data_IF_813443888153
#
_entry.id   IF_813443888153
#
_cell.length_a   1.000
_cell.length_b   1.000
_cell.length_c   1.000
_cell.angle_alpha   90.00
_cell.angle_beta   90.00
_cell.angle_gamma   90.00
#
_symmetry.space_group_name_H-M   'P 1'
#
loop_
_entity.id
_entity.type
_entity.pdbx_description
1 polymer ?
#
# COMPACT_ATOMS: atom_id res chain seq x y z
N UNK A 1 -51.57 -65.77 -28.25
CA UNK A 1 -50.93 -66.44 -27.47
C UNK A 1 -49.57 -65.58 -26.90
N UNK A 2 -50.73 -65.02 -25.56
CA UNK A 2 -50.07 -65.75 -24.13
C UNK A 2 -48.93 -65.95 -24.32
N UNK A 3 -48.23 -64.87 -23.11
CA UNK A 3 -47.75 -65.39 -22.29
C UNK A 3 -47.19 -63.78 -21.52
N UNK A 4 -48.01 -63.71 -20.20
CA UNK A 4 -47.60 -62.94 -19.23
C UNK A 4 -46.52 -63.03 -18.60
N UNK A 5 -45.85 -62.66 -18.21
CA UNK A 5 -45.22 -62.24 -16.49
C UNK A 5 -44.77 -61.04 -15.95
N UNK A 6 -45.50 -60.27 -15.23
CA UNK A 6 -44.73 -58.89 -14.62
C UNK A 6 -44.31 -59.49 -13.23
N UNK A 7 -43.06 -59.16 -12.56
CA UNK A 7 -43.20 -58.29 -11.66
C UNK A 7 -41.74 -57.96 -10.37
N UNK A 8 -42.19 -56.37 -10.29
CA UNK A 8 -41.60 -56.31 -9.03
C UNK A 8 -39.97 -56.26 -8.87
N UNK A 9 -39.38 -55.10 -7.97
CA UNK A 9 -38.31 -54.77 -7.45
C UNK A 9 -37.55 -53.96 -7.01
N UNK A 10 -37.96 -52.52 -6.33
CA UNK A 10 -36.81 -51.76 -5.91
C UNK A 10 -35.40 -52.22 -5.26
N UNK A 11 -34.26 -50.96 -5.50
CA UNK A 11 -33.03 -51.18 -4.46
C UNK A 11 -32.04 -50.34 -5.40
N UNK A 12 -31.81 -49.68 -5.77
CA UNK A 12 -31.11 -48.73 -4.45
C UNK A 12 -29.70 -48.43 -4.79
N UNK A 13 -28.80 -47.47 -4.89
CA UNK A 13 -27.09 -46.98 -4.56
C UNK A 13 -26.44 -47.51 -5.70
N UNK A 14 -25.21 -46.99 -6.45
CA UNK A 14 -25.24 -45.59 -6.25
C UNK A 14 -23.48 -45.26 -6.55
N UNK A 15 -23.52 -44.33 -7.31
CA UNK A 15 -21.79 -43.81 -8.01
C UNK A 15 -21.76 -42.62 -8.48
N UNK A 16 -22.47 -41.71 -8.17
CA UNK A 16 -21.78 -40.61 -8.69
C UNK A 16 -20.55 -40.46 -8.90
N UNK A 17 -19.80 -40.58 -9.49
CA UNK A 17 -18.40 -39.83 -9.82
C UNK A 17 -18.00 -38.47 -9.73
N UNK A 18 -17.73 -37.63 -9.06
CA UNK A 18 -16.79 -36.51 -9.07
C UNK A 18 -17.76 -35.56 -8.65
N UNK A 19 -18.04 -34.95 -8.04
CA UNK A 19 -18.39 -33.74 -7.80
C UNK A 19 -16.79 -33.29 -7.67
N UNK A 20 -16.17 -32.15 -8.65
CA UNK A 20 -15.20 -31.38 -8.24
C UNK A 20 -15.48 -30.39 -7.58
N UNK A 21 -14.38 -30.16 -6.45
CA UNK A 21 -14.09 -29.56 -5.14
C UNK A 21 -13.61 -28.45 -5.68
N UNK A 22 -14.95 -27.58 -5.70
CA UNK A 22 -14.75 -26.28 -6.31
C UNK A 22 -14.52 -25.25 -5.11
N UNK A 23 -13.30 -25.89 -4.13
CA UNK A 23 -12.85 -24.93 -3.27
C UNK A 23 -10.99 -25.46 -3.55
N UNK A 24 -10.84 -26.42 -4.46
CA UNK A 24 -9.28 -26.66 -4.70
C UNK A 24 -8.72 -25.40 -5.89
N UNK A 25 -7.85 -24.71 -5.61
CA UNK A 25 -7.46 -23.67 -6.27
C UNK A 25 -6.47 -24.56 -7.35
N UNK A 26 -6.63 -23.13 -8.54
CA UNK A 26 -6.02 -23.77 -10.02
C UNK A 26 -4.64 -24.07 -9.54
N UNK A 27 -4.10 -25.69 -10.16
CA UNK A 27 -3.13 -25.84 -9.53
C UNK A 27 -2.14 -25.30 -10.88
N UNK A 28 -0.85 -24.63 -10.47
CA UNK A 28 -0.33 -24.21 -11.51
C UNK A 28 1.07 -24.79 -11.85
N UNK A 29 0.69 -25.90 -12.97
CA UNK A 29 2.29 -26.42 -13.40
C UNK A 29 3.34 -25.59 -14.35
N UNK A 30 4.53 -25.38 -13.38
CA UNK A 30 5.47 -25.11 -14.34
C UNK A 30 5.15 -23.22 -13.81
N UNK A 31 4.92 -22.63 -13.30
CA UNK A 31 4.20 -21.11 -13.16
C UNK A 31 6.08 -20.33 -12.75
N UNK A 32 5.82 -19.30 -12.75
CA UNK A 32 6.85 -18.17 -11.79
C UNK A 32 5.92 -17.10 -11.64
N UNK A 33 6.09 -16.88 -10.24
CA UNK A 33 6.08 -16.19 -9.15
C UNK A 33 6.64 -14.73 -9.18
N UNK A 34 6.43 -13.17 -9.84
CA UNK A 34 7.37 -12.83 -9.77
C UNK A 34 7.25 -11.18 -8.88
N UNK A 35 8.31 -10.84 -8.46
CA UNK A 35 8.34 -9.75 -7.44
C UNK A 35 8.59 -8.51 -8.09
N UNK A 36 9.77 -8.67 -8.80
CA UNK A 36 9.92 -6.70 -9.58
C UNK A 36 10.24 -6.80 -10.93
N UNK A 37 10.04 -5.89 -11.70
CA UNK A 37 11.19 -5.46 -12.57
C UNK A 37 12.25 -4.78 -12.43
N UNK A 38 13.30 -5.07 -12.92
CA UNK A 38 14.30 -4.54 -12.78
C UNK A 38 15.15 -3.90 -14.21
N UNK A 39 16.16 -2.80 -14.13
CA UNK A 39 17.10 -2.60 -15.21
C UNK A 39 18.57 -3.22 -14.82
N UNK A 40 18.88 -3.96 -15.86
CA UNK A 40 20.11 -4.61 -15.71
C UNK A 40 21.51 -3.69 -16.82
N UNK A 41 22.39 -3.62 -15.94
CA UNK A 41 23.35 -2.44 -16.96
C UNK A 41 24.12 -3.49 -18.10
N UNK A 42 24.47 -2.76 -18.93
CA UNK A 42 24.92 -3.76 -19.95
C UNK A 42 25.72 -4.69 -19.71
N UNK A 43 26.96 -4.67 -19.09
CA UNK A 43 27.79 -5.43 -18.61
C UNK A 43 27.37 -7.03 -17.83
N UNK A 44 26.24 -6.42 -16.69
CA UNK A 44 25.78 -7.66 -16.05
C UNK A 44 24.85 -8.82 -16.93
N UNK A 45 24.10 -7.81 -17.89
CA UNK A 45 22.43 -8.72 -18.98
C UNK A 45 23.47 -10.14 -19.13
N UNK A 46 22.63 -11.13 -18.75
CA UNK A 46 23.01 -12.68 -19.21
C UNK A 46 22.84 -12.59 -20.33
N UNK A 47 23.60 -13.81 -20.44
CA UNK A 47 23.58 -14.07 -21.92
C UNK A 47 21.86 -14.63 -22.08
N UNK A 48 21.82 -15.16 -23.51
CA UNK A 48 20.35 -16.00 -23.54
C UNK A 48 20.27 -17.07 -23.05
N UNK A 49 19.41 -17.30 -21.92
CA UNK A 49 19.38 -18.29 -21.39
C UNK A 49 19.76 -18.52 -20.01
N UNK A 50 21.03 -17.62 -19.72
CA UNK A 50 21.70 -17.31 -18.46
C UNK A 50 20.44 -17.04 -17.23
N UNK A 51 20.65 -16.96 -16.19
CA UNK A 51 20.09 -16.51 -14.80
C UNK A 51 21.19 -16.15 -13.77
N UNK A 52 20.59 -14.92 -13.54
CA UNK A 52 21.33 -14.11 -12.13
C UNK A 52 20.53 -14.84 -10.89
N UNK A 53 20.81 -15.06 -9.53
CA UNK A 53 20.71 -16.14 -8.80
C UNK A 53 20.93 -14.52 -7.92
N UNK A 54 19.29 -14.14 -6.87
CA UNK A 54 19.67 -13.28 -6.09
C UNK A 54 19.98 -14.13 -4.36
N UNK A 55 21.07 -13.47 -3.41
CA UNK A 55 20.97 -13.96 -2.50
C UNK A 55 20.08 -14.55 -1.21
N UNK A 56 19.09 -13.52 -1.52
CA UNK A 56 17.65 -13.75 -0.49
C UNK A 56 16.88 -14.67 -1.44
N UNK A 57 16.64 -15.31 -0.70
CA UNK A 57 15.55 -17.06 -0.78
C UNK A 57 13.61 -16.35 -0.76
N UNK A 58 13.10 -16.50 -1.90
CA UNK A 58 11.51 -16.16 -2.12
C UNK A 58 10.55 -16.63 -0.82
N UNK A 59 9.35 -16.85 -1.44
CA UNK A 59 8.24 -16.88 -0.72
C UNK A 59 9.07 -18.47 -0.59
N UNK A 60 8.26 -19.38 0.74
CA UNK A 60 8.71 -20.23 1.03
C UNK A 60 10.32 -20.54 0.73
N UNK A 61 11.14 -19.84 0.61
CA UNK A 61 13.05 -20.08 0.55
C UNK A 61 13.06 -20.77 -0.28
N UNK A 62 12.46 -20.21 -1.74
CA UNK A 62 12.46 -20.54 -3.10
C UNK A 62 13.84 -19.72 -3.36
N UNK A 63 14.25 -20.45 -4.66
CA UNK A 63 15.75 -19.71 -5.22
C UNK A 63 14.98 -19.05 -6.23
N UNK A 64 15.42 -17.72 -5.89
CA UNK A 64 15.19 -15.92 -6.78
C UNK A 64 16.60 -16.13 -7.72
N UNK A 65 15.40 -15.65 -8.72
CA UNK A 65 16.59 -15.38 -9.78
C UNK A 65 16.04 -14.25 -11.02
N UNK A 66 16.66 -13.96 -11.44
CA UNK A 66 16.77 -12.65 -12.62
C UNK A 66 16.78 -13.48 -14.12
N UNK A 67 15.71 -13.58 -14.67
CA UNK A 67 15.37 -13.90 -15.90
C UNK A 67 15.30 -12.73 -17.19
N UNK A 68 16.16 -12.27 -18.00
CA UNK A 68 16.42 -11.17 -18.87
C UNK A 68 15.95 -11.21 -20.24
N UNK A 69 15.53 -10.10 -20.87
CA UNK A 69 15.32 -9.97 -21.80
C UNK A 69 16.19 -8.09 -22.38
N UNK A 70 16.94 -8.38 -22.99
CA UNK A 70 18.08 -7.32 -23.27
C UNK A 70 18.40 -6.71 -22.24
N UNK A 71 18.13 -5.33 -21.65
CA UNK A 71 18.63 -4.99 -20.29
C UNK A 71 17.47 -4.56 -19.58
N UNK A 72 16.29 -5.43 -19.20
CA UNK A 72 15.27 -5.92 -18.38
C UNK A 72 15.49 -6.89 -17.86
N UNK A 73 15.44 -7.10 -16.72
CA UNK A 73 15.03 -8.37 -15.83
C UNK A 73 13.88 -8.37 -15.05
N UNK A 74 13.29 -9.20 -15.17
CA UNK A 74 12.44 -9.78 -14.08
C UNK A 74 12.86 -10.70 -13.13
N UNK A 75 12.31 -10.77 -11.39
CA UNK A 75 13.01 -10.90 -10.30
C UNK A 75 11.76 -12.24 -10.20
N UNK A 76 12.10 -13.09 -10.16
CA UNK A 76 11.23 -14.40 -9.94
C UNK A 76 11.90 -15.83 -9.24
N UNK A 77 10.53 -16.45 -8.63
CA UNK A 77 11.04 -18.07 -8.72
C UNK A 77 9.87 -18.77 -9.26
N UNK A 78 10.51 -20.39 -9.47
CA UNK A 78 9.65 -21.45 -9.77
C UNK A 78 8.47 -21.30 -8.69
N UNK A 79 7.20 -21.71 -9.02
CA UNK A 79 5.90 -22.12 -8.02
C UNK A 79 4.86 -22.99 -8.88
N UNK A 80 4.37 -24.24 -8.16
CA UNK A 80 3.64 -24.87 -8.49
C UNK A 80 1.84 -24.46 -8.16
N UNK A 81 2.22 -23.62 -7.16
CA UNK A 81 0.32 -23.52 -6.48
C UNK A 81 0.68 -21.78 -6.04
N UNK A 82 -0.63 -21.32 -6.09
CA UNK A 82 -1.00 -20.25 -5.31
C UNK A 82 -0.92 -20.12 -3.98
N UNK A 83 -0.02 -18.58 -3.55
CA UNK A 83 0.10 -17.90 -2.56
C UNK A 83 -1.20 -17.92 -1.38
N UNK A 84 -2.19 -19.12 -1.12
CA UNK A 84 -3.21 -18.73 -0.54
C UNK A 84 -3.35 -19.59 0.43
N UNK A 85 -3.90 -19.02 1.59
CA UNK A 85 -4.30 -19.24 2.93
C UNK A 85 -4.77 -18.39 4.24
N UNK A 86 -5.91 -19.49 5.27
CA UNK A 86 -6.63 -19.01 5.67
C UNK A 86 -5.81 -18.40 7.26
N UNK A 87 -4.14 -18.81 6.89
CA UNK A 87 -3.84 -18.60 8.01
C UNK A 87 -2.83 -16.91 8.09
N UNK A 88 -3.19 -16.09 8.54
CA UNK A 88 -3.39 -14.62 8.76
C UNK A 88 -1.63 -14.81 9.02
N UNK A 89 -1.19 -15.48 9.93
CA UNK A 89 0.65 -15.34 10.18
C UNK A 89 1.20 -15.98 8.94
N UNK A 90 0.83 -16.80 8.67
CA UNK A 90 1.46 -17.15 6.81
C UNK A 90 1.66 -16.34 5.89
N UNK A 91 0.36 -15.76 5.82
CA UNK A 91 0.15 -14.25 4.54
C UNK A 91 1.50 -13.47 5.28
N UNK A 92 1.69 -12.78 6.07
CA UNK A 92 2.35 -12.18 6.85
C UNK A 92 3.72 -12.36 7.20
N UNK A 93 4.37 -13.92 6.72
CA UNK A 93 5.43 -14.46 6.68
C UNK A 93 5.50 -14.10 4.86
N UNK A 94 4.62 -14.53 4.39
CA UNK A 94 4.58 -14.52 2.61
C UNK A 94 4.98 -13.24 1.83
N UNK A 95 3.99 -11.89 2.58
CA UNK A 95 4.10 -10.42 2.02
C UNK A 95 5.56 -9.82 3.02
N UNK A 96 6.38 -10.50 3.95
CA UNK A 96 7.44 -10.10 4.43
C UNK A 96 8.49 -10.70 3.17
N UNK A 97 8.51 -11.62 2.78
CA UNK A 97 9.53 -12.34 1.90
C UNK A 97 9.64 -11.17 0.86
N UNK A 98 8.28 -11.60 0.40
CA UNK A 98 7.92 -10.78 -0.85
C UNK A 98 8.76 -9.19 -0.82
N UNK A 99 8.91 -8.68 -0.03
CA UNK A 99 9.07 -7.48 0.44
C UNK A 99 10.65 -7.25 0.52
N UNK A 100 11.13 -8.44 0.85
CA UNK A 100 12.86 -8.88 0.75
C UNK A 100 13.39 -8.73 -0.13
N UNK A 101 12.63 -9.62 -0.86
CA UNK A 101 13.42 -9.67 -2.20
C UNK A 101 13.36 -8.27 -2.81
N UNK A 102 12.06 -7.74 -3.17
CA UNK A 102 11.94 -6.54 -4.21
C UNK A 102 13.27 -5.29 -3.45
N UNK A 103 13.61 -5.32 -2.02
CA UNK A 103 13.87 -4.73 -1.45
C UNK A 103 15.72 -4.88 -1.41
N UNK A 104 16.23 -6.06 -1.75
CA UNK A 104 17.10 -6.89 -2.36
C UNK A 104 17.55 -6.24 -4.14
N UNK A 105 16.75 -6.17 -5.08
CA UNK A 105 16.49 -6.47 -5.95
C UNK A 105 17.07 -4.64 -6.50
N UNK A 106 16.04 -3.90 -5.33
CA UNK A 106 16.38 -2.73 -4.97
C UNK A 106 17.96 -1.80 -5.05
N UNK A 107 18.34 -2.64 -3.71
CA UNK A 107 19.89 -2.65 -3.41
C UNK A 107 20.88 -2.70 -4.62
N UNK A 108 20.43 -3.97 -5.70
CA UNK A 108 21.88 -4.25 -6.86
C UNK A 108 21.22 -3.83 -7.58
N UNK A 109 19.77 -3.11 -8.21
CA UNK A 109 19.79 -2.68 -9.60
C UNK A 109 18.94 -1.58 -9.62
N UNK A 110 18.84 -0.72 -8.69
CA UNK A 110 18.24 0.54 -8.34
C UNK A 110 17.01 0.58 -8.26
N UNK A 111 16.14 1.01 -8.44
CA UNK A 111 14.56 1.69 -7.94
C UNK A 111 13.54 0.96 -9.07
N UNK A 112 13.16 -0.50 -8.88
CA UNK A 112 12.44 -1.86 -9.20
C UNK A 112 11.15 -1.02 -9.86
N UNK A 113 10.60 -1.82 -10.46
CA UNK A 113 8.94 -1.43 -10.80
C UNK A 113 8.08 -2.60 -9.98
N UNK A 114 7.40 -2.52 -8.53
CA UNK A 114 7.10 -3.30 -7.91
C UNK A 114 5.94 -4.22 -8.95
N UNK A 115 5.51 -5.70 -8.73
CA UNK A 115 4.85 -6.26 -8.98
C UNK A 115 3.98 -6.54 -7.53
N UNK A 116 2.76 -6.43 -7.86
CA UNK A 116 1.67 -6.99 -6.57
C UNK A 116 1.88 -8.44 -5.76
N UNK A 117 1.89 -8.65 -4.43
CA UNK A 117 1.93 -10.06 -4.14
C UNK A 117 0.69 -10.62 -4.56
N UNK A 118 1.41 -12.25 -5.17
CA UNK A 118 0.71 -13.31 -5.85
C UNK A 118 0.61 -13.20 -6.98
N UNK A 119 1.37 -12.15 -7.98
CA UNK A 119 1.64 -11.98 -9.46
C UNK A 119 2.24 -12.96 -9.89
N UNK A 120 1.54 -14.13 -10.33
CA UNK A 120 1.71 -15.23 -11.19
C UNK A 120 1.51 -15.41 -12.53
N UNK A 121 2.79 -15.78 -13.23
CA UNK A 121 3.13 -16.27 -14.74
C UNK A 121 2.68 -18.04 -14.99
N UNK A 122 1.57 -18.60 -15.68
CA UNK A 122 1.24 -19.63 -15.40
C UNK A 122 2.16 -20.12 -16.63
N UNK A 123 3.59 -20.18 -16.85
CA UNK A 123 3.94 -20.54 -17.68
C UNK A 123 5.29 -20.59 -17.46
N UNK A 124 6.55 -21.58 -17.64
CA UNK A 124 8.11 -21.66 -17.62
C UNK A 124 8.84 -20.39 -18.12
N UNK A 125 9.76 -20.27 -18.00
CA UNK A 125 11.25 -19.44 -18.25
C UNK A 125 10.57 -18.69 -19.66
N UNK A 126 10.52 -19.69 -20.55
CA UNK A 126 10.31 -19.34 -22.25
C UNK A 126 8.94 -18.13 -22.37
N UNK A 127 7.83 -18.97 -21.50
CA UNK A 127 6.74 -18.00 -21.84
C UNK A 127 6.95 -16.49 -20.86
N UNK A 128 7.28 -16.84 -19.93
CA UNK A 128 8.32 -15.18 -18.75
C UNK A 128 8.76 -14.55 -20.11
N UNK A 129 9.59 -15.21 -20.53
CA UNK A 129 10.05 -13.86 -21.80
C UNK A 129 9.80 -13.78 -23.08
N UNK A 130 8.79 -14.64 -23.47
CA UNK A 130 7.93 -14.39 -24.51
C UNK A 130 7.11 -12.82 -23.84
N UNK A 131 6.25 -12.85 -22.43
CA UNK A 131 5.70 -12.17 -21.91
C UNK A 131 6.25 -11.19 -21.55
N UNK A 132 7.86 -11.12 -21.25
CA UNK A 132 8.83 -9.63 -21.13
C UNK A 132 9.06 -9.28 -22.62
N UNK A 133 8.66 -9.82 -23.63
CA UNK A 133 9.23 -9.42 -25.04
C UNK A 133 8.05 -8.30 -25.63
N UNK A 134 6.84 -8.91 -24.60
CA UNK A 134 5.78 -8.63 -25.36
C UNK A 134 5.71 -6.52 -24.23
N UNK A 135 6.13 -7.18 -22.96
CA UNK A 135 5.75 -5.82 -21.80
C UNK A 135 6.72 -4.95 -22.36
N UNK A 136 7.82 -5.02 -23.13
CA UNK A 136 9.20 -4.54 -23.06
C UNK A 136 9.10 -3.21 -23.25
N UNK A 137 8.53 -2.54 -24.01
CA UNK A 137 8.14 -1.14 -24.01
C UNK A 137 7.73 -0.73 -23.05
N UNK A 138 6.39 -0.56 -22.44
CA UNK A 138 5.71 -0.47 -21.27
C UNK A 138 6.50 -0.42 -19.94
N UNK A 139 7.75 -1.39 -19.65
CA UNK A 139 8.59 -1.94 -18.47
C UNK A 139 9.50 -0.96 -18.70
N UNK A 140 10.11 -0.62 -20.12
CA UNK A 140 11.30 0.39 -20.26
C UNK A 140 11.23 1.52 -19.99
N UNK A 141 9.96 2.14 -20.28
CA UNK A 141 9.26 3.29 -20.57
C UNK A 141 9.35 3.74 -18.67
N UNK A 142 8.26 2.73 -17.79
CA UNK A 142 8.16 2.93 -16.40
C UNK A 142 9.53 2.64 -16.02
N UNK A 143 10.65 1.95 -15.94
CA UNK A 143 11.72 1.78 -15.60
C UNK A 143 12.67 3.14 -15.76
N UNK A 144 12.55 3.58 -16.66
CA UNK A 144 12.96 4.54 -17.11
C UNK A 144 12.67 6.23 -16.67
N UNK A 145 11.39 6.01 -16.34
CA UNK A 145 10.35 7.03 -15.57
C UNK A 145 10.89 7.19 -14.06
N UNK A 146 10.94 6.12 -13.23
CA UNK A 146 11.06 5.36 -11.93
C UNK A 146 12.49 5.27 -11.55
N UNK A 147 13.44 5.42 -12.38
CA UNK A 147 14.58 5.27 -12.26
C UNK A 147 15.23 6.92 -10.91
N UNK A 148 15.78 6.31 -9.64
CA UNK A 148 16.22 7.13 -8.70
C UNK A 148 14.74 7.82 -8.16
N UNK A 149 13.88 7.35 -7.96
CA UNK A 149 12.85 7.98 -7.32
C UNK A 149 12.20 6.66 -6.69
N UNK A 150 11.54 7.04 -5.70
CA UNK A 150 11.34 6.23 -4.04
C UNK A 150 10.20 6.28 -3.73
N UNK A 151 9.02 5.83 -3.32
CA UNK A 151 8.01 6.13 -2.71
C UNK A 151 8.44 6.00 -0.83
N UNK A 152 7.93 7.81 -0.63
CA UNK A 152 7.44 7.95 0.74
C UNK A 152 6.29 7.95 1.14
N UNK A 153 5.96 7.67 2.46
CA UNK A 153 4.42 7.42 2.85
C UNK A 153 4.38 9.03 4.53
N UNK A 154 3.94 9.23 4.52
CA UNK A 154 3.51 10.49 5.57
C UNK A 154 1.99 10.48 5.80
N UNK A 155 2.62 10.18 7.31
CA UNK A 155 1.01 10.33 7.97
C UNK A 155 1.45 11.10 9.04
N UNK A 156 0.48 12.18 9.14
CA UNK A 156 0.22 13.54 9.86
C UNK A 156 -1.14 13.32 10.75
N UNK A 157 -0.86 12.82 12.30
CA UNK A 157 -1.83 12.70 13.05
C UNK A 157 -1.93 14.17 14.28
N UNK A 158 -3.11 14.92 14.46
CA UNK A 158 -3.55 15.87 15.80
C UNK A 158 -3.47 15.14 16.98
N UNK A 159 -2.64 14.82 17.63
CA UNK A 159 -2.38 14.55 19.10
C UNK A 159 -2.81 14.73 20.39
N UNK A 160 -2.87 16.42 20.00
CA UNK A 160 -3.30 17.67 20.85
C UNK A 160 -4.44 18.94 19.78
N UNK A 161 -5.51 19.11 20.37
CA UNK A 161 -6.06 19.99 19.52
C UNK A 161 -5.67 21.28 20.23
N UNK A 162 -5.95 22.65 19.27
CA UNK A 162 -5.03 24.03 20.15
C UNK A 162 -6.18 23.88 21.15
N UNK A 163 -5.15 24.58 21.61
CA UNK A 163 -6.07 24.78 23.24
C UNK A 163 -7.01 26.46 23.34
N UNK A 164 -8.22 26.52 23.68
CA UNK A 164 -9.72 27.07 23.74
C UNK A 164 -8.70 28.32 23.93
N UNK A 165 -7.62 28.89 24.98
CA UNK A 165 -7.17 30.08 25.59
C UNK A 165 -6.23 30.67 24.34
N UNK A 166 -6.02 29.76 23.36
CA UNK A 166 -4.84 30.67 22.23
C UNK A 166 -6.01 30.81 21.30
N UNK A 167 -7.16 30.14 21.06
CA UNK A 167 -8.25 30.67 19.97
C UNK A 167 -9.08 31.95 20.42
N UNK A 168 -9.43 32.10 21.71
CA UNK A 168 -10.08 33.19 22.36
C UNK A 168 -8.84 34.29 22.01
N UNK A 169 -8.02 34.05 22.50
CA UNK A 169 -7.23 35.00 21.92
C UNK A 169 -6.55 35.67 20.38
N UNK A 170 -6.68 34.99 20.08
CA UNK A 170 -6.70 34.83 18.19
C UNK A 170 -7.68 35.11 17.52
N UNK A 171 -8.79 34.80 18.33
CA UNK A 171 -10.29 35.06 17.32
C UNK A 171 -11.16 35.71 18.05
N UNK A 172 -11.36 37.28 17.92
CA UNK A 172 -12.26 38.10 18.39
C UNK A 172 -13.69 38.01 18.56
N UNK A 173 -14.35 37.08 17.40
CA UNK A 173 -15.67 36.27 17.42
C UNK A 173 -16.00 35.56 18.91
N UNK A 174 -15.23 34.65 18.72
CA UNK A 174 -14.82 33.75 19.89
C UNK A 174 -15.08 34.49 21.34
N UNK A 175 -14.19 35.04 21.14
CA UNK A 175 -13.71 36.36 22.52
C UNK A 175 -15.18 36.79 22.91
N UNK A 176 -15.79 37.51 21.78
CA UNK A 176 -17.11 38.34 22.03
C UNK A 176 -18.08 37.10 22.19
N UNK A 177 -18.20 35.97 21.99
CA UNK A 177 -18.93 35.25 22.08
C UNK A 177 -18.81 34.86 23.63
N UNK A 178 -17.68 34.46 23.77
CA UNK A 178 -17.36 33.88 25.20
C UNK A 178 -18.09 35.16 26.43
N UNK A 179 -17.93 36.31 25.83
CA UNK A 179 -18.30 37.42 26.95
C UNK A 179 -19.79 37.84 27.08
N UNK A 180 -20.18 37.22 25.89
CA UNK A 180 -21.82 37.63 25.68
C UNK A 180 -22.59 36.12 26.52
N UNK A 181 -21.74 35.07 26.26
CA UNK A 181 -22.11 34.09 27.47
C UNK A 181 -22.70 34.42 28.68
N UNK A 182 -20.99 34.91 29.33
CA UNK A 182 -21.28 35.62 30.50
C UNK A 182 -22.01 36.19 31.41
N UNK A 183 -22.52 37.23 30.08
CA UNK A 183 -23.81 38.44 30.55
C UNK A 183 -24.92 38.29 30.33
N UNK A 184 -24.95 36.53 29.85
CA UNK A 184 -26.62 36.36 29.67
C UNK A 184 -27.56 35.65 30.83
N UNK A 185 -28.68 35.96 30.34
CA UNK A 185 -29.84 35.08 31.10
C UNK A 185 -30.17 33.68 30.55
N UNK A 186 -30.56 32.22 31.38
CA UNK A 186 -30.36 31.07 31.35
C UNK A 186 -31.46 30.72 29.72
N UNK A 187 -32.13 31.60 29.27
CA UNK A 187 -32.86 31.35 28.10
C UNK A 187 -31.95 31.48 26.72
N UNK A 188 -30.93 32.83 26.79
CA UNK A 188 -30.73 33.47 25.06
C UNK A 188 -29.10 32.34 25.54
N UNK A 189 -28.39 31.85 26.55
CA UNK A 189 -26.72 31.39 26.97
C UNK A 189 -26.73 29.81 26.17
N UNK A 190 -28.05 28.97 25.81
CA UNK A 190 -27.66 27.93 25.63
C UNK A 190 -27.67 28.26 23.39
N UNK A 191 -28.24 29.31 22.88
CA UNK A 191 -27.77 29.56 21.27
C UNK A 191 -26.45 30.23 21.38
N UNK A 192 -25.98 30.85 22.56
CA UNK A 192 -24.75 31.67 22.19
C UNK A 192 -23.74 30.04 22.52
N UNK A 193 -23.83 29.53 23.42
CA UNK A 193 -22.68 28.39 23.60
C UNK A 193 -22.69 27.22 22.28
N UNK A 194 -23.74 27.13 21.84
CA UNK A 194 -23.67 26.20 20.30
C UNK A 194 -23.05 27.27 19.55
N UNK A 195 -23.64 28.58 19.28
CA UNK A 195 -22.32 29.38 18.44
C UNK A 195 -20.76 29.51 18.48
N UNK A 196 -20.41 29.18 19.82
CA UNK A 196 -19.48 29.40 20.65
C UNK A 196 -18.71 27.73 20.03
N UNK A 197 -19.00 26.70 20.35
CA UNK A 197 -18.96 25.03 20.26
C UNK A 197 -18.64 25.37 18.59
N UNK A 198 -19.42 25.97 17.44
CA UNK A 198 -19.53 25.97 16.65
C UNK A 198 -18.11 26.44 15.91
N UNK A 199 -17.80 27.86 16.34
CA UNK A 199 -16.89 28.54 15.91
C UNK A 199 -15.58 28.24 16.44
N UNK A 200 -15.54 27.13 17.72
CA UNK A 200 -14.26 26.75 17.91
C UNK A 200 -13.83 25.21 17.39
N UNK A 201 -15.10 24.73 16.68
CA UNK A 201 -15.12 23.81 15.64
C UNK A 201 -14.13 24.06 14.05
N UNK A 202 -15.07 25.37 13.65
CA UNK A 202 -14.32 26.07 12.55
C UNK A 202 -12.82 26.28 12.64
N UNK A 203 -12.65 26.90 13.73
CA UNK A 203 -11.15 27.04 13.77
C UNK A 203 -10.49 25.96 13.68
N UNK A 204 -10.50 24.98 14.60
CA UNK A 204 -10.02 23.89 14.44
C UNK A 204 -9.41 23.43 12.87
N UNK A 205 -10.63 22.93 12.44
CA UNK A 205 -10.85 22.65 11.08
C UNK A 205 -10.42 23.73 9.78
N UNK A 206 -10.10 24.35 10.02
CA UNK A 206 -9.16 25.89 9.30
C UNK A 206 -7.82 25.35 9.85
N UNK A 207 -7.60 25.54 10.57
CA UNK A 207 -5.92 25.02 10.94
C UNK A 207 -5.84 24.02 10.55
N UNK A 208 -6.22 22.69 10.60
CA UNK A 208 -5.86 21.53 9.93
C UNK A 208 -6.19 21.98 8.37
N UNK A 209 -7.08 22.22 7.56
CA UNK A 209 -6.60 22.62 5.98
C UNK A 209 -5.34 23.07 6.07
N UNK A 210 -5.42 24.24 6.55
CA UNK A 210 -4.27 25.13 6.65
C UNK A 210 -2.84 24.27 6.69
N UNK A 211 -1.99 23.45 7.45
CA UNK A 211 -1.24 22.62 7.61
C UNK A 211 -1.34 21.90 6.79
N UNK A 212 -2.25 21.11 6.21
CA UNK A 212 -2.28 20.13 5.03
C UNK A 212 -2.47 20.47 3.72
N UNK A 213 -2.77 21.72 3.21
CA UNK A 213 -2.48 22.48 2.20
C UNK A 213 -1.61 23.37 2.19
N UNK A 214 -0.57 23.98 3.41
CA UNK A 214 0.79 24.56 3.31
C UNK A 214 1.86 22.98 2.84
N UNK A 215 1.83 21.94 3.95
CA UNK A 215 2.52 20.45 3.77
C UNK A 215 2.42 20.35 2.70
N UNK A 216 1.10 19.83 1.79
CA UNK A 216 1.04 19.57 0.62
C UNK A 216 1.83 20.51 -0.67
N UNK A 217 1.70 21.93 -0.71
CA UNK A 217 2.61 22.16 -1.52
C UNK A 217 4.20 22.89 -1.19
N UNK A 218 4.58 22.55 -0.23
CA UNK A 218 5.62 22.27 -0.06
C UNK A 218 6.59 21.13 -0.07
N UNK A 219 5.91 19.99 -0.35
CA UNK A 219 6.22 18.46 -0.62
C UNK A 219 5.85 19.03 -2.04
N UNK A 220 5.05 18.99 -2.95
CA UNK A 220 4.70 19.68 -4.61
C UNK A 220 6.45 20.08 -4.93
N UNK A 221 6.46 20.74 -4.10
CA UNK A 221 7.73 21.62 -4.55
C UNK A 221 9.23 20.94 -4.56
N UNK A 222 8.96 19.78 -3.87
CA UNK A 222 10.70 18.44 -3.59
C UNK A 222 10.40 17.54 -3.81
N UNK A 223 8.64 17.05 -4.05
CA UNK A 223 8.69 15.82 -4.69
C UNK A 223 8.09 15.54 -6.19
N UNK A 224 8.35 14.63 -6.92
CA UNK A 224 7.80 14.06 -8.50
C UNK A 224 6.58 14.46 -8.30
N UNK A 225 5.50 13.92 -7.72
CA UNK A 225 4.41 13.54 -7.27
C UNK A 225 3.71 13.15 -6.00
N UNK A 226 3.01 13.96 -5.95
CA UNK A 226 2.33 13.95 -4.45
C UNK A 226 0.82 13.13 -4.33
N UNK A 227 0.34 12.35 -3.71
CA UNK A 227 -1.07 11.48 -3.85
C UNK A 227 -1.38 11.40 -2.37
N UNK A 228 -2.90 12.27 -2.25
CA UNK A 228 -3.41 12.31 -1.16
C UNK A 228 -4.33 10.80 -1.06
N UNK A 229 -4.03 10.29 0.11
CA UNK A 229 -4.67 9.11 0.71
C UNK A 229 -5.66 9.89 1.17
N UNK A 230 -7.40 9.14 1.12
CA UNK A 230 -8.55 8.91 1.73
C UNK A 230 -8.39 9.70 3.12
N UNK A 231 -9.09 10.41 3.99
CA UNK A 231 -9.48 10.06 5.40
C UNK A 231 -9.87 9.11 5.35
N UNK A 232 -10.05 7.52 5.84
CA UNK A 232 -10.95 6.80 6.15
C UNK A 232 -11.34 7.16 7.21
N UNK A 233 -12.54 7.24 7.32
CA UNK A 233 -13.16 8.08 8.63
C UNK A 233 -13.26 6.99 9.41
N UNK A 234 -11.85 6.68 10.73
CA UNK A 234 -11.90 5.86 11.81
C UNK A 234 -12.14 3.96 11.22
N UNK A 235 -10.81 3.95 10.75
CA UNK A 235 -10.26 2.46 11.21
C UNK A 235 -10.05 2.59 12.20
N UNK A 236 -11.29 2.62 13.24
CA UNK A 236 -10.81 1.88 14.64
C UNK A 236 -10.91 0.28 14.21
N UNK A 237 -9.89 0.53 14.11
CA UNK A 237 -9.40 -1.08 14.36
C UNK A 237 -9.38 -1.57 15.78
N UNK A 238 -10.49 -1.45 16.04
CA UNK A 238 -11.38 -2.34 17.14
C UNK A 238 -11.54 -3.65 16.86
N UNK A 239 -10.31 -4.47 16.55
CA UNK A 239 -10.19 -5.75 16.97
C UNK A 239 -8.86 -6.48 16.46
N UNK A 240 -8.08 -7.08 17.40
CA UNK A 240 -7.11 -8.14 17.47
C UNK A 240 -6.10 -8.02 16.80
N UNK A 241 -5.19 -7.10 17.11
CA UNK A 241 -3.53 -7.60 16.45
C UNK A 241 -2.56 -6.80 17.88
N UNK A 242 -2.72 -8.12 18.78
CA UNK A 242 -1.30 -8.08 18.70
C UNK A 242 -0.32 -8.26 17.48
N UNK A 243 0.50 -7.18 17.46
CA UNK A 243 1.89 -7.48 16.77
C UNK A 243 2.11 -6.32 15.51
N UNK A 244 1.52 -5.13 15.63
CA UNK A 244 1.91 -3.87 15.20
C UNK A 244 2.23 -3.26 16.00
N UNK A 245 3.77 -2.77 16.61
CA UNK A 245 4.37 -2.11 17.52
C UNK A 245 3.87 -0.77 16.78
N UNK A 246 2.67 -0.28 17.06
CA UNK A 246 2.68 1.41 17.70
C UNK A 246 4.13 1.56 18.29
N UNK A 247 4.95 2.74 18.02
CA UNK A 247 5.95 3.12 18.98
C UNK A 247 4.81 3.53 20.00
N UNK A 248 5.52 3.22 21.06
CA UNK A 248 4.50 3.09 22.44
C UNK A 248 4.81 4.68 23.06
N UNK A 249 3.32 5.20 22.31
CA UNK A 249 3.39 6.95 22.75
C UNK A 249 2.39 7.86 21.67
N UNK A 250 2.32 6.58 20.86
CA UNK A 250 0.89 7.98 20.06
C UNK A 250 -0.30 7.87 20.43
N UNK A 251 -1.25 8.59 20.95
CA UNK A 251 -2.28 8.51 21.40
C UNK A 251 -3.65 8.49 20.61
N UNK A 252 -4.70 8.33 21.22
CA UNK A 252 -5.72 8.48 20.52
C UNK A 252 -6.04 9.41 19.58
N UNK A 253 -4.91 10.14 18.54
CA UNK A 253 -4.86 11.39 17.47
C UNK A 253 -5.72 11.14 16.61
N UNK A 254 -6.82 12.59 15.86
CA UNK A 254 -7.31 12.09 14.94
C UNK A 254 -6.32 12.41 13.80
N UNK A 255 -6.35 11.75 12.15
CA UNK A 255 -5.53 12.04 11.09
C UNK A 255 -5.92 13.09 10.35
N UNK A 256 -4.75 14.01 10.22
CA UNK A 256 -5.02 14.99 9.60
C UNK A 256 -5.06 14.71 8.08
N UNK A 257 -3.83 13.88 7.73
CA UNK A 257 -3.28 14.19 6.27
C UNK A 257 -2.72 12.84 5.98
N UNK A 258 -2.85 11.79 4.94
CA UNK A 258 -1.84 10.90 4.80
C UNK A 258 -1.55 11.42 3.39
N UNK A 259 -0.19 11.41 3.12
CA UNK A 259 0.31 11.44 1.67
C UNK A 259 1.13 10.22 0.99
N UNK A 260 1.13 10.01 0.06
CA UNK A 260 1.89 8.89 -0.72
C UNK A 260 3.08 10.16 -2.11
N UNK A 261 4.12 10.23 -2.11
CA UNK A 261 5.12 10.68 -2.41
C UNK A 261 6.22 10.15 -3.61
N UNK A 262 6.25 10.36 -4.07
CA UNK A 262 7.52 9.84 -5.41
C UNK A 262 8.60 11.25 -5.55
N UNK A 263 9.78 10.71 -4.85
CA UNK A 263 10.56 11.48 -4.66
C UNK A 263 12.06 11.02 -5.03
N UNK A 264 13.25 11.55 -5.56
CA UNK A 264 14.23 11.43 -6.25
C UNK A 264 14.92 11.00 -4.76
N UNK A 265 15.81 10.13 -4.89
CA UNK A 265 17.12 9.77 -3.37
C UNK A 265 17.26 10.38 -3.07
N UNK A 266 18.22 11.83 -3.61
CA UNK A 266 18.70 12.78 -3.09
C UNK A 266 17.62 13.49 -2.52
N UNK A 267 16.40 13.81 -2.43
CA UNK A 267 15.58 14.93 -1.97
C UNK A 267 15.03 14.58 -0.98
N UNK A 268 15.41 13.12 -0.35
CA UNK A 268 14.80 12.44 0.98
C UNK A 268 14.79 13.38 2.10
N UNK A 269 16.68 14.11 2.66
CA UNK A 269 16.74 14.86 3.10
C UNK A 269 15.78 16.22 3.15
N UNK A 270 15.41 16.85 2.38
CA UNK A 270 14.69 17.80 1.70
C UNK A 270 13.24 17.76 2.00
N UNK A 271 12.18 16.43 2.12
CA UNK A 271 11.16 15.99 2.24
C UNK A 271 11.34 15.93 3.67
N UNK A 272 12.07 15.17 4.33
CA UNK A 272 12.23 15.22 5.83
C UNK A 272 12.10 16.81 6.51
N UNK A 273 12.95 17.63 6.17
CA UNK A 273 13.29 18.75 6.45
C UNK A 273 11.63 19.30 6.47
N UNK A 274 11.13 19.44 5.31
CA UNK A 274 9.54 20.11 5.27
C UNK A 274 8.31 19.00 6.29
N UNK A 275 8.68 17.91 6.56
CA UNK A 275 7.96 17.19 7.95
C UNK A 275 8.37 17.33 9.06
N UNK A 276 9.92 18.10 9.50
CA UNK A 276 10.08 18.45 10.79
C UNK A 276 9.23 19.85 11.25
N UNK A 277 9.68 20.85 10.12
CA UNK A 277 8.74 21.83 10.44
C UNK A 277 7.02 21.95 10.92
N UNK A 278 6.70 20.41 10.00
CA UNK A 278 5.17 19.92 10.94
C UNK A 278 5.42 19.70 12.19
N UNK A 279 6.18 18.77 12.62
CA UNK A 279 5.86 17.91 13.79
C UNK A 279 6.94 18.87 14.96
N UNK A 280 7.38 20.67 14.31
CA UNK A 280 7.69 21.41 15.27
C UNK A 280 6.35 22.28 15.68
N UNK A 281 5.26 22.27 15.44
CA UNK A 281 3.67 22.16 15.69
C UNK A 281 3.66 21.35 17.01
N UNK A 282 3.45 22.18 18.04
CA UNK A 282 2.62 21.48 19.15
C UNK A 282 1.46 20.77 18.66
N UNK A 283 1.23 19.83 19.34
CA UNK A 283 0.13 18.65 18.81
C UNK A 283 -0.18 17.80 17.62
N UNK A 284 1.07 17.58 16.93
CA UNK A 284 0.90 17.10 15.58
C UNK A 284 2.25 16.03 16.22
N UNK A 285 1.88 15.03 15.40
CA UNK A 285 3.26 13.62 15.37
C UNK A 285 2.66 13.67 13.39
N UNK A 286 4.14 13.30 13.55
CA UNK A 286 4.24 13.13 12.01
C UNK A 286 4.93 11.24 11.87
N UNK A 287 4.17 10.87 11.05
CA UNK A 287 4.91 9.12 10.53
C UNK A 287 5.28 9.16 8.99
N UNK A 288 6.96 9.43 8.93
CA UNK A 288 7.46 9.04 8.00
C UNK A 288 8.37 7.66 7.17
N UNK A 289 8.11 7.36 6.54
CA UNK A 289 8.80 5.67 6.07
C UNK A 289 8.98 5.49 5.02
N UNK A 290 10.22 5.07 4.44
CA UNK A 290 10.69 4.42 3.08
C UNK A 290 12.23 5.03 3.31
N UNK A 291 12.61 4.17 2.03
CA UNK A 291 12.36 4.19 0.76
C UNK A 291 11.39 3.26 0.62
N UNK A 292 10.48 3.18 0.14
CA UNK A 292 9.93 1.94 -0.65
C UNK A 292 9.86 1.90 -2.19
N UNK A 293 9.93 0.68 -2.55
CA UNK A 293 9.74 0.45 -3.88
C UNK A 293 8.39 1.34 -4.30
N UNK A 294 8.57 1.30 -5.49
CA UNK A 294 7.11 2.87 -6.37
C UNK A 294 5.88 1.79 -6.34
N UNK A 295 5.05 0.92 -5.46
CA UNK A 295 3.61 0.09 -5.53
C UNK A 295 3.11 1.17 -6.24
N UNK A 296 2.39 2.46 -5.79
CA UNK A 296 1.63 3.18 -5.90
C UNK A 296 1.79 3.87 -7.21
N UNK A 297 3.05 4.06 -7.79
CA UNK A 297 2.97 4.53 -8.85
C UNK A 297 3.89 3.97 -10.06
N UNK A 298 3.94 2.65 -10.20
CA UNK A 298 4.02 1.48 -10.75
C UNK A 298 2.95 1.36 -11.34
N UNK A 299 2.18 0.74 -13.01
CA UNK A 299 1.31 0.31 -13.68
C UNK A 299 0.63 -0.75 -13.07
N UNK A 300 -0.51 -1.10 -13.26
CA UNK A 300 -0.60 -2.04 -13.38
C UNK A 300 -0.67 -3.00 -14.57
N UNK A 301 0.43 -3.95 -14.14
CA UNK A 301 1.34 -5.24 -15.39
C UNK A 301 0.33 -6.51 -15.48
N UNK A 302 -0.06 -6.99 -16.31
CA UNK A 302 -0.53 -8.36 -15.76
C UNK A 302 -2.25 -8.04 -15.96
N UNK A 303 -2.81 -7.08 -15.87
CA UNK A 303 -4.39 -6.88 -16.50
C UNK A 303 -4.57 -7.38 -17.85
N UNK A 304 -5.63 -8.88 -17.43
CA UNK A 304 -5.79 -9.16 -19.12
C UNK A 304 -6.82 -7.81 -19.50
N UNK A 305 -6.44 -7.16 -20.18
CA UNK A 305 -7.73 -6.43 -21.01
C UNK A 305 -8.06 -6.92 -22.13
N UNK A 306 -9.45 -7.76 -21.26
CA UNK A 306 -10.76 -8.45 -22.40
C UNK A 306 -11.57 -7.00 -22.40
#
# INVERSE_FOLDING_TARGET
>A
MSRDRADSGVGSRGRRSGAADENTPPNIEDGRYLYCAVRIDGDDVPGDGDRLSLENGGVDGEPVTVLAVDDIGVVCHACDDIYDSGDIAQIKRWLVRHQTVVDSAGETFGTPVPFQFDTIVRTGDEGLREWLRTEYGTLERTLRELAGHWEYRIEVVETDSVDEQHLLETDGRLADLRDRIDDSSSGTAHLLEKQYEQRVGQLRANRRETVESDLRNRLDERAREVHALERSPSATLGDGSTGSTKPAGIDDGETLCRFTVLAHEDDESAVGSVLDDVAENPGFAVTFTGPWPPYTFAPELGGTDE
#
